data_IF_965620598729
#
_entry.id   IF_965620598729
#
_cell.length_a   1.000
_cell.length_b   1.000
_cell.length_c   1.000
_cell.angle_alpha   90.00
_cell.angle_beta   90.00
_cell.angle_gamma   90.00
#
_symmetry.space_group_name_H-M   'P 1'
#
loop_
_entity.id
_entity.type
_entity.pdbx_description
1 polymer ?
#
# COMPACT_ATOMS: atom_id res chain seq x y z
N UNK A 1 -10.32 -65.03 -21.95
CA UNK A 1 -10.11 -63.87 -22.55
C UNK A 1 -10.76 -62.87 -21.12
N UNK A 2 -9.94 -62.49 -20.37
CA UNK A 2 -10.55 -61.45 -19.00
C UNK A 2 -10.27 -60.14 -19.78
N UNK A 3 -11.32 -59.07 -19.57
CA UNK A 3 -11.72 -57.53 -19.81
C UNK A 3 -10.84 -56.94 -19.06
N UNK A 4 -9.56 -56.43 -18.97
CA UNK A 4 -8.69 -55.23 -18.83
C UNK A 4 -9.21 -54.11 -18.22
N UNK A 5 -10.32 -53.67 -16.87
CA UNK A 5 -11.15 -52.31 -16.85
C UNK A 5 -9.57 -51.39 -16.52
N UNK A 6 -9.16 -50.45 -16.90
CA UNK A 6 -8.83 -49.49 -16.03
C UNK A 6 -9.42 -48.35 -15.23
N UNK A 7 -9.44 -48.10 -14.31
CA UNK A 7 -9.83 -47.10 -13.09
C UNK A 7 -8.49 -45.97 -12.99
N UNK A 8 -8.95 -44.82 -13.46
CA UNK A 8 -8.72 -43.81 -13.33
C UNK A 8 -9.01 -43.42 -12.05
N UNK A 9 -7.56 -42.98 -11.32
CA UNK A 9 -8.06 -42.20 -10.29
C UNK A 9 -7.60 -40.96 -10.22
N UNK A 10 -8.70 -40.24 -10.57
CA UNK A 10 -7.90 -38.39 -10.68
C UNK A 10 -8.07 -38.58 -9.02
N UNK A 11 -7.17 -37.84 -8.40
CA UNK A 11 -7.23 -37.57 -7.23
C UNK A 11 -7.50 -35.74 -7.32
N UNK A 12 -8.42 -35.40 -7.18
CA UNK A 12 -8.74 -34.23 -6.46
C UNK A 12 -8.18 -33.62 -5.07
N UNK A 13 -7.25 -33.10 -5.00
CA UNK A 13 -6.61 -32.29 -3.54
C UNK A 13 -7.68 -31.14 -3.35
N UNK A 14 -8.68 -31.39 -2.73
CA UNK A 14 -9.43 -30.52 -2.18
C UNK A 14 -9.29 -29.45 -1.22
N UNK A 15 -7.79 -28.72 -1.26
CA UNK A 15 -7.73 -28.17 -0.33
C UNK A 15 -9.01 -27.32 0.49
N UNK A 16 -9.47 -28.12 1.83
CA UNK A 16 -10.35 -26.87 2.62
C UNK A 16 -9.27 -26.25 3.25
N UNK A 17 -9.14 -24.94 3.28
CA UNK A 17 -8.77 -23.96 4.12
C UNK A 17 -10.24 -24.19 4.97
N UNK A 18 -9.89 -24.52 6.36
CA UNK A 18 -11.07 -24.34 7.45
C UNK A 18 -10.90 -22.53 7.97
N UNK A 19 -12.39 -22.50 7.34
CA UNK A 19 -12.69 -21.01 7.53
C UNK A 19 -13.08 -21.36 8.73
N UNK A 20 -11.74 -20.70 9.66
CA UNK A 20 -11.79 -20.36 11.00
C UNK A 20 -12.90 -19.04 11.18
N UNK A 21 -14.40 -19.42 11.52
CA UNK A 21 -15.31 -18.34 11.92
C UNK A 21 -15.08 -17.91 13.77
N UNK A 22 -13.98 -17.47 13.78
CA UNK A 22 -13.59 -16.67 14.85
C UNK A 22 -14.10 -14.93 14.22
N UNK A 23 -15.00 -14.95 15.16
CA UNK A 23 -15.56 -13.07 15.29
C UNK A 23 -14.18 -12.28 15.77
N UNK A 24 -13.22 -12.39 15.16
CA UNK A 24 -11.82 -12.03 15.58
C UNK A 24 -11.30 -11.37 14.41
N UNK A 25 -11.08 -10.27 14.09
CA UNK A 25 -10.43 -8.79 13.70
C UNK A 25 -9.54 -9.68 12.34
N UNK A 26 -9.62 -10.74 10.98
CA UNK A 26 -9.02 -11.07 9.95
C UNK A 26 -8.36 -9.75 9.76
N UNK A 27 -6.83 -9.89 10.16
CA UNK A 27 -5.88 -9.20 10.09
C UNK A 27 -5.38 -9.25 8.53
N UNK A 28 -5.92 -8.40 7.98
CA UNK A 28 -5.89 -8.68 6.35
C UNK A 28 -4.19 -7.94 5.98
N UNK A 29 -3.66 -8.97 4.80
CA UNK A 29 -2.41 -8.99 4.52
C UNK A 29 -1.73 -7.43 4.31
N UNK A 30 -0.44 -7.14 4.59
CA UNK A 30 -0.24 -6.10 4.37
C UNK A 30 -0.15 -5.45 3.56
N UNK A 31 -0.15 -6.12 2.05
CA UNK A 31 -0.43 -5.41 1.07
C UNK A 31 -2.13 -5.32 0.00
N UNK A 32 -2.67 -5.40 0.90
CA UNK A 32 -4.02 -5.11 0.65
C UNK A 32 -4.52 -3.55 0.82
N UNK A 33 -5.76 -3.10 0.36
CA UNK A 33 -6.08 -2.04 0.49
C UNK A 33 -6.97 -2.16 1.93
N UNK A 34 -6.63 -0.91 2.84
CA UNK A 34 -7.17 -0.80 4.29
C UNK A 34 -9.37 -1.18 4.32
N UNK A 35 -9.15 -2.16 4.90
CA UNK A 35 -10.69 -2.17 5.23
C UNK A 35 -11.13 -1.35 6.33
N UNK A 36 -11.50 -0.09 5.64
CA UNK A 36 -12.27 1.01 7.00
C UNK A 36 -13.78 0.55 7.02
N UNK A 37 -13.96 -0.67 7.07
CA UNK A 37 -15.35 -1.33 7.48
C UNK A 37 -16.42 -1.17 5.90
N UNK A 38 -15.91 -1.39 5.41
CA UNK A 38 -16.49 -1.68 3.94
C UNK A 38 -16.52 -0.39 3.04
N UNK A 39 -15.86 0.74 4.11
CA UNK A 39 -15.78 2.17 2.80
C UNK A 39 -14.43 2.25 2.58
N UNK A 40 -14.68 3.07 1.64
CA UNK A 40 -13.30 3.62 0.38
C UNK A 40 -12.09 3.94 1.67
N UNK A 41 -11.48 4.02 1.00
CA UNK A 41 -9.99 4.79 1.66
C UNK A 41 -9.62 5.80 1.38
N UNK A 42 -9.99 7.20 2.15
CA UNK A 42 -9.78 8.02 1.94
C UNK A 42 -7.88 8.57 1.86
N UNK A 43 -7.16 8.97 0.79
CA UNK A 43 -5.99 9.60 0.66
C UNK A 43 -5.89 11.37 0.44
N UNK A 44 -5.63 11.74 1.35
CA UNK A 44 -5.46 13.67 1.08
C UNK A 44 -4.06 13.69 0.68
N UNK A 45 -4.13 13.88 -0.10
CA UNK A 45 -2.50 15.02 -0.89
C UNK A 45 -2.31 16.15 -0.86
N UNK A 46 -1.45 16.34 -0.74
CA UNK A 46 -0.40 17.82 -0.60
C UNK A 46 0.39 17.85 -1.49
N UNK A 47 0.58 18.91 -2.49
CA UNK A 47 1.77 19.21 -3.65
C UNK A 47 2.76 20.32 -3.45
N UNK A 48 3.34 20.15 -2.33
CA UNK A 48 4.82 21.54 -2.17
C UNK A 48 5.87 21.43 -3.64
N UNK A 49 5.56 22.39 -4.44
CA UNK A 49 6.32 22.84 -5.69
C UNK A 49 7.74 23.47 -5.46
N UNK A 50 8.86 23.16 -5.26
CA UNK A 50 10.49 23.43 -5.55
C UNK A 50 10.84 24.22 -6.07
N UNK A 51 11.08 23.74 -7.42
CA UNK A 51 11.06 24.32 -8.61
C UNK A 51 10.54 23.82 -9.73
N UNK A 52 10.55 24.68 -11.09
CA UNK A 52 9.62 24.84 -11.71
C UNK A 52 9.89 25.32 -12.89
N UNK A 53 10.53 24.76 -14.16
CA UNK A 53 10.91 25.11 -15.35
C UNK A 53 10.19 24.30 -17.01
N UNK A 54 9.35 25.19 -17.75
CA UNK A 54 8.78 24.90 -18.56
C UNK A 54 9.41 25.36 -19.83
N UNK A 55 9.77 24.70 -21.01
CA UNK A 55 10.36 25.05 -22.32
C UNK A 55 9.57 23.99 -23.28
N UNK A 56 8.69 24.87 -23.72
CA UNK A 56 7.54 24.47 -25.31
C UNK A 56 6.58 23.67 -24.17
N UNK A 57 6.48 22.61 -25.32
CA UNK A 57 5.68 21.94 -24.61
C UNK A 57 5.77 20.89 -23.48
N UNK A 58 6.80 21.22 -22.67
CA UNK A 58 7.77 20.57 -21.78
C UNK A 58 7.45 21.15 -20.39
N UNK A 59 7.53 20.39 -19.24
CA UNK A 59 7.93 20.90 -17.90
C UNK A 59 8.62 19.67 -17.03
N UNK A 60 9.96 20.71 -16.48
CA UNK A 60 10.45 19.99 -15.41
C UNK A 60 9.60 20.56 -13.88
N UNK A 61 9.56 19.56 -13.05
CA UNK A 61 9.50 20.26 -11.62
C UNK A 61 9.96 19.17 -10.91
N UNK A 62 10.41 20.04 -9.96
CA UNK A 62 10.94 19.21 -8.56
C UNK A 62 9.78 19.57 -7.36
N UNK A 63 9.55 18.52 -6.72
CA UNK A 63 7.91 18.51 -5.42
C UNK A 63 8.01 17.54 -4.79
N UNK A 64 7.60 17.70 -3.82
CA UNK A 64 7.32 17.06 -2.45
C UNK A 64 6.04 16.46 -2.78
N UNK A 65 5.67 15.57 -2.43
CA UNK A 65 3.91 14.89 -2.28
C UNK A 65 4.10 14.52 -0.84
N UNK A 66 2.89 15.53 -0.03
CA UNK A 66 3.17 14.80 0.68
C UNK A 66 1.45 14.13 0.93
N UNK A 67 1.27 12.07 1.22
CA UNK A 67 -0.18 11.78 0.92
C UNK A 67 -0.47 11.42 3.02
N UNK A 68 -1.51 11.18 2.94
CA UNK A 68 -1.99 10.80 4.25
C UNK A 68 -3.29 10.22 4.31
N UNK A 69 -3.54 9.02 4.82
CA UNK A 69 -4.62 7.83 4.76
C UNK A 69 -5.05 7.45 6.18
N UNK A 70 -5.88 6.97 6.39
CA UNK A 70 -6.35 6.09 7.20
C UNK A 70 -5.88 4.90 7.37
N UNK A 71 -5.20 3.66 8.04
CA UNK A 71 -5.17 2.27 8.20
C UNK A 71 -6.18 1.96 9.99
N UNK A 72 -7.00 1.02 9.62
CA UNK A 72 -7.31 0.04 11.09
C UNK A 72 -6.28 -0.51 12.01
N UNK A 73 -5.60 -1.02 10.99
CA UNK A 73 -5.00 -2.16 11.38
C UNK A 73 -3.58 -1.64 12.21
N UNK A 74 -3.10 -0.26 12.20
CA UNK A 74 -2.01 0.62 13.01
C UNK A 74 -3.13 1.11 14.45
N UNK A 75 -4.31 1.19 14.15
CA UNK A 75 -4.85 1.86 15.67
C UNK A 75 -4.81 0.69 16.76
N UNK A 76 -3.61 1.38 17.52
CA UNK A 76 -3.55 0.79 19.18
C UNK A 76 -4.25 1.57 20.10
N UNK A 77 -5.48 0.83 20.63
CA UNK A 77 -5.83 1.79 21.99
C UNK A 77 -4.80 1.63 23.11
N UNK A 78 -4.10 0.79 23.61
CA UNK A 78 -2.86 0.91 24.64
C UNK A 78 -2.07 2.15 24.49
N UNK A 79 -1.93 2.88 23.33
CA UNK A 79 -0.74 3.78 23.78
C UNK A 79 -1.30 4.90 23.41
N UNK A 80 -0.51 6.00 23.25
CA UNK A 80 -1.06 7.62 23.19
C UNK A 80 -1.01 7.49 21.57
N UNK A 81 -2.38 8.26 21.13
CA UNK A 81 -2.81 7.99 19.50
C UNK A 81 -2.08 8.90 18.98
N UNK A 82 -1.26 10.30 19.41
CA UNK A 82 -0.18 10.85 19.01
C UNK A 82 1.35 10.38 18.88
N UNK A 83 1.64 8.71 19.43
CA UNK A 83 2.93 8.50 19.49
C UNK A 83 3.05 7.60 17.83
N UNK A 84 4.01 7.33 17.36
CA UNK A 84 3.89 6.55 15.75
C UNK A 84 5.16 5.94 16.17
N UNK A 85 5.44 5.31 15.05
CA UNK A 85 6.42 4.22 14.37
C UNK A 85 6.91 4.51 13.09
N UNK A 86 8.10 4.52 12.65
CA UNK A 86 8.71 5.23 11.81
C UNK A 86 8.75 3.37 10.74
N UNK A 87 8.52 3.57 9.56
CA UNK A 87 8.86 2.42 8.73
C UNK A 87 9.65 3.25 7.47
N UNK A 88 10.78 1.79 7.25
CA UNK A 88 11.81 2.68 6.38
C UNK A 88 11.60 2.03 5.17
N UNK A 89 12.10 2.43 4.01
CA UNK A 89 12.02 2.07 2.51
C UNK A 89 11.79 0.27 2.29
N UNK A 90 12.97 -0.40 3.60
CA UNK A 90 13.14 -1.51 3.65
C UNK A 90 11.81 -2.18 4.10
N UNK A 91 10.56 -1.47 5.02
CA UNK A 91 9.96 -2.39 5.51
C UNK A 91 8.39 -1.65 4.99
N UNK A 92 8.83 -1.75 3.31
CA UNK A 92 7.61 -0.90 2.44
C UNK A 92 6.52 -1.84 2.12
N UNK A 93 7.14 -3.24 1.91
CA UNK A 93 5.92 -4.54 1.73
C UNK A 93 5.52 -4.49 2.43
N UNK A 94 5.35 -3.79 4.10
CA UNK A 94 4.38 -4.66 5.51
C UNK A 94 3.43 -3.68 5.43
N UNK A 95 3.43 -2.57 4.73
CA UNK A 95 2.27 -1.85 4.62
C UNK A 95 1.70 -0.59 3.22
N UNK A 96 0.49 -1.66 3.20
CA UNK A 96 -0.20 -0.57 2.13
C UNK A 96 -0.04 0.61 1.88
N UNK A 97 0.03 0.67 0.61
CA UNK A 97 0.05 2.12 0.24
C UNK A 97 -0.13 3.09 -1.10
N UNK A 98 -0.88 3.80 -1.05
CA UNK A 98 -1.73 4.14 -2.31
C UNK A 98 -0.46 4.47 -3.31
N UNK A 99 -1.02 3.64 -4.94
CA UNK A 99 -0.59 3.08 -6.06
C UNK A 99 -0.61 4.79 -6.74
N UNK A 100 -0.06 5.90 -6.05
CA UNK A 100 0.17 7.02 -7.07
C UNK A 100 0.86 7.14 -7.90
N UNK A 101 0.76 7.58 -9.38
CA UNK A 101 1.08 7.47 -10.16
C UNK A 101 0.66 9.23 -11.29
N UNK A 102 1.97 9.66 -12.07
CA UNK A 102 1.53 10.96 -12.89
C UNK A 102 1.29 10.51 -14.51
N UNK A 103 -0.05 10.76 -14.60
CA UNK A 103 -0.66 10.01 -15.81
C UNK A 103 0.21 11.13 -17.13
N UNK A 104 0.41 11.70 -17.15
CA UNK A 104 0.96 12.65 -18.05
C UNK A 104 3.25 12.80 -17.80
N UNK A 105 3.34 11.86 -17.45
CA UNK A 105 5.01 12.19 -17.17
C UNK A 105 5.30 11.39 -18.37
N UNK A 106 7.01 12.06 -19.09
CA UNK A 106 7.35 11.45 -19.78
C UNK A 106 8.14 10.53 -19.79
N UNK A 107 8.29 9.71 -20.58
CA UNK A 107 9.17 8.35 -20.39
C UNK A 107 10.22 8.09 -20.14
N UNK A 108 11.00 9.75 -20.05
CA UNK A 108 12.56 9.71 -19.64
C UNK A 108 12.24 10.65 -18.50
N UNK A 109 11.68 10.63 -17.60
CA UNK A 109 11.26 11.39 -16.37
C UNK A 109 11.97 10.23 -15.26
N UNK A 110 13.11 10.89 -15.16
CA UNK A 110 14.10 10.35 -14.00
C UNK A 110 13.44 10.68 -12.69
N UNK A 111 12.39 9.72 -12.50
CA UNK A 111 12.20 9.88 -10.48
C UNK A 111 13.29 9.42 -10.01
N UNK A 112 14.13 9.82 -9.72
CA UNK A 112 14.99 9.79 -8.52
C UNK A 112 14.13 9.88 -6.82
N UNK A 113 13.21 8.99 -6.76
CA UNK A 113 12.95 9.18 -5.94
C UNK A 113 14.00 8.82 -4.65
N UNK A 114 14.46 9.65 -4.22
CA UNK A 114 15.83 9.75 -3.14
C UNK A 114 15.29 8.90 -1.61
N UNK A 115 15.32 7.55 -1.87
CA UNK A 115 14.87 6.75 -0.75
C UNK A 115 14.70 7.32 0.95
N UNK A 116 14.52 8.79 1.03
CA UNK A 116 14.18 9.36 2.22
C UNK A 116 12.85 9.06 2.62
N UNK A 117 12.03 8.76 1.92
CA UNK A 117 10.33 7.94 1.83
C UNK A 117 10.40 7.32 3.52
N UNK A 118 9.98 8.05 4.71
CA UNK A 118 9.55 6.80 5.86
C UNK A 118 7.84 7.29 5.78
N UNK A 119 7.14 6.22 5.99
CA UNK A 119 5.86 6.35 6.46
C UNK A 119 5.61 6.79 8.07
N UNK A 120 5.41 7.66 8.64
CA UNK A 120 4.85 7.91 9.75
C UNK A 120 3.62 7.00 10.35
N UNK A 121 3.33 6.09 10.43
CA UNK A 121 2.32 5.38 11.25
C UNK A 121 1.78 5.56 12.65
N UNK A 122 0.89 6.77 12.89
CA UNK A 122 0.47 7.02 14.11
C UNK A 122 -0.71 5.60 15.19
N UNK A 123 -0.58 5.77 16.19
CA UNK A 123 -1.42 5.05 16.58
C UNK A 123 -2.87 5.25 16.33
N UNK A 124 -3.34 6.49 16.50
CA UNK A 124 -4.47 6.45 15.76
C UNK A 124 -5.38 5.90 14.57
N UNK A 125 -4.13 5.45 14.07
CA UNK A 125 -4.37 4.88 12.72
C UNK A 125 -4.19 5.64 11.39
N UNK A 126 -3.64 6.68 11.71
CA UNK A 126 -3.06 7.97 10.87
C UNK A 126 -1.70 7.36 10.29
N UNK A 127 -1.63 7.49 8.51
CA UNK A 127 -0.54 7.66 8.04
C UNK A 127 0.03 8.51 7.39
N UNK A 128 1.17 8.98 7.51
CA UNK A 128 1.72 9.97 6.50
C UNK A 128 3.23 9.31 5.74
N UNK A 129 3.04 9.64 4.11
CA UNK A 129 4.38 9.61 3.67
C UNK A 129 5.01 10.96 3.01
N UNK A 130 5.88 11.29 3.22
CA UNK A 130 6.64 12.08 2.19
C UNK A 130 7.33 11.63 1.16
N UNK A 131 6.93 11.85 -0.50
CA UNK A 131 7.78 11.52 -1.52
C UNK A 131 8.53 12.67 -1.96
N UNK A 132 9.76 12.87 -2.22
CA UNK A 132 10.17 13.80 -2.70
C UNK A 132 10.83 12.82 -4.47
N UNK A 133 9.70 14.13 -5.89
CA UNK A 133 10.06 13.78 -6.76
C UNK A 133 11.16 14.85 -7.69
N UNK A 134 11.64 14.97 -8.52
CA UNK A 134 12.89 15.52 -8.77
C UNK A 134 12.71 15.24 -10.62
#
# INVERSE_FOLDING_TARGET
MVPSCYFYFMTFLVFSLDLITSSGAVILPPWEVPDNGGKETKVTMSLYVSQFRSVLFDAEMTFDIHQSWTDPRFKNTSRNPNDYNVYRAEEFENIWRPDTYIANEMPNGVFETTPTDNIYAYFNGSLFLTTRLV
#
